data_IF_504982065630
#
_entry.id   IF_504982065630
#
_cell.length_a   1.000
_cell.length_b   1.000
_cell.length_c   1.000
_cell.angle_alpha   90.00
_cell.angle_beta   90.00
_cell.angle_gamma   90.00
#
_symmetry.space_group_name_H-M   'P 1'
#
loop_
_entity.id
_entity.type
_entity.pdbx_description
1 polymer ?
#
# COMPACT_ATOMS: atom_id res chain seq x y z
N UNK A 1 -19.07 5.80 6.35
CA UNK A 1 -19.04 7.39 5.65
C UNK A 1 -18.15 8.50 6.81
N UNK A 2 -17.99 8.53 8.08
CA UNK A 2 -17.08 9.28 8.69
C UNK A 2 -15.72 8.84 8.38
N UNK A 3 -15.28 7.89 7.90
CA UNK A 3 -13.56 7.40 8.03
C UNK A 3 -13.17 8.19 6.98
N UNK A 4 -13.92 8.23 5.42
CA UNK A 4 -13.64 8.81 4.88
C UNK A 4 -13.16 10.50 5.06
N UNK A 5 -14.25 11.10 5.55
CA UNK A 5 -14.06 12.34 5.89
C UNK A 5 -13.13 12.84 6.68
N UNK A 6 -12.81 12.18 8.08
CA UNK A 6 -12.05 12.10 8.97
C UNK A 6 -10.45 11.86 9.37
N UNK A 7 -9.93 10.52 8.35
CA UNK A 7 -9.02 10.43 7.43
C UNK A 7 -7.45 11.57 7.31
N UNK A 8 -6.86 11.43 7.99
CA UNK A 8 -5.96 12.28 7.89
C UNK A 8 -4.04 11.67 7.59
N UNK A 9 -3.50 12.53 6.79
CA UNK A 9 -2.24 11.80 6.99
C UNK A 9 -1.48 12.08 8.16
N UNK A 10 -0.98 10.77 9.22
CA UNK A 10 -0.59 11.25 9.93
C UNK A 10 0.94 11.24 9.80
N UNK A 11 2.03 11.92 10.67
CA UNK A 11 3.53 11.88 9.97
C UNK A 11 4.58 12.04 11.71
N UNK A 12 3.43 12.19 12.16
CA UNK A 12 3.61 11.75 14.45
C UNK A 12 3.79 10.26 14.42
N UNK A 13 3.94 9.72 14.71
CA UNK A 13 3.79 8.12 15.17
C UNK A 13 4.09 7.81 17.20
N UNK A 14 3.31 6.87 17.46
CA UNK A 14 3.33 6.69 18.64
C UNK A 14 4.26 5.87 18.64
N UNK A 15 5.62 5.62 19.84
CA UNK A 15 6.41 4.40 19.86
C UNK A 15 6.25 3.04 20.33
N UNK A 16 4.73 2.88 19.86
CA UNK A 16 3.85 1.60 19.94
C UNK A 16 3.65 0.29 18.85
N UNK A 17 4.60 -0.36 18.90
CA UNK A 17 3.97 -1.78 18.08
C UNK A 17 2.61 -1.74 17.59
N UNK A 18 2.32 -1.67 16.64
CA UNK A 18 1.41 -2.43 15.85
C UNK A 18 1.21 -4.00 15.95
N UNK A 19 0.53 -4.91 16.70
CA UNK A 19 0.13 -5.80 16.62
C UNK A 19 0.15 -6.54 15.40
N UNK A 20 0.78 -7.64 15.12
CA UNK A 20 0.62 -8.51 13.40
C UNK A 20 -0.54 -8.49 13.40
N UNK A 21 -1.76 -9.08 14.02
CA UNK A 21 -3.10 -9.50 13.71
C UNK A 21 -3.63 -8.30 13.25
N UNK A 22 -3.35 -7.31 13.60
CA UNK A 22 -4.24 -5.83 13.27
C UNK A 22 -3.89 -5.22 11.88
N UNK A 23 -2.34 -5.70 11.97
CA UNK A 23 -1.77 -5.37 10.32
C UNK A 23 -2.51 -6.67 8.88
N UNK A 24 -2.74 -8.12 9.44
CA UNK A 24 -3.38 -8.93 8.47
C UNK A 24 -4.60 -8.77 8.29
N UNK A 25 -5.41 -7.90 9.68
CA UNK A 25 -7.16 -7.41 9.67
C UNK A 25 -6.98 -6.34 8.51
N UNK A 26 -5.87 -5.28 8.65
CA UNK A 26 -5.82 -3.74 7.56
C UNK A 26 -5.96 -4.43 6.07
N UNK A 27 -4.77 -5.32 6.02
CA UNK A 27 -4.60 -6.27 4.54
C UNK A 27 -5.34 -6.50 4.30
N UNK A 28 -6.57 -7.86 4.95
CA UNK A 28 -7.24 -8.40 4.70
C UNK A 28 -8.57 -7.41 4.27
N UNK A 29 -8.70 -6.08 4.84
CA UNK A 29 -9.55 -5.60 4.14
C UNK A 29 -9.55 -4.78 2.61
N UNK A 30 -8.21 -4.58 3.19
CA UNK A 30 -7.77 -3.75 1.40
C UNK A 30 -7.99 -5.05 0.41
N UNK A 31 -8.05 -6.07 0.87
CA UNK A 31 -8.05 -7.32 -0.38
C UNK A 31 -9.67 -7.17 -0.68
N UNK A 32 -10.83 -6.64 -0.16
CA UNK A 32 -11.99 -6.41 -0.87
C UNK A 32 -11.90 -5.66 -1.70
N UNK A 33 -11.12 -4.44 -1.98
CA UNK A 33 -11.03 -3.43 -2.79
C UNK A 33 -11.14 -4.10 -4.67
N UNK A 34 -12.15 -3.27 -5.13
CA UNK A 34 -12.04 -3.45 -6.50
C UNK A 34 -11.25 -3.68 -7.14
N UNK A 35 -11.06 -4.04 -8.67
CA UNK A 35 -10.05 -4.31 -8.98
C UNK A 35 -10.73 -4.44 -10.89
N UNK A 36 -9.79 -4.02 -11.56
CA UNK A 36 -10.16 -4.10 -13.25
C UNK A 36 -10.27 -5.97 -13.33
N UNK A 37 -11.77 -6.64 -13.64
CA UNK A 37 -11.79 -7.64 -14.11
C UNK A 37 -11.54 -8.28 -12.83
N UNK A 38 -11.28 -7.99 -11.68
CA UNK A 38 -11.27 -8.79 -10.53
C UNK A 38 -9.64 -9.21 -10.21
N UNK A 39 -9.06 -8.64 -11.32
CA UNK A 39 -7.27 -9.15 -10.99
C UNK A 39 -6.82 -9.01 -9.88
N UNK A 40 -7.09 -8.59 -8.90
CA UNK A 40 -6.53 -8.36 -7.37
C UNK A 40 -5.18 -8.60 -7.37
N UNK A 41 -4.47 -7.37 -8.19
CA UNK A 41 -3.12 -7.67 -8.31
C UNK A 41 -2.01 -6.82 -7.82
N UNK A 42 -2.87 -6.11 -6.46
CA UNK A 42 -2.00 -5.83 -5.40
C UNK A 42 -1.49 -6.83 -4.03
N UNK A 43 -0.13 -6.81 -3.80
CA UNK A 43 0.09 -7.21 -2.57
C UNK A 43 1.07 -5.71 -2.08
N UNK A 44 1.23 -6.74 -0.65
CA UNK A 44 1.72 -6.12 0.36
C UNK A 44 3.30 -6.75 1.41
N UNK A 45 3.67 -5.93 1.32
CA UNK A 45 4.98 -6.23 2.15
C UNK A 45 4.87 -5.35 3.54
N UNK A 46 4.62 -6.17 4.46
CA UNK A 46 4.62 -5.67 6.17
C UNK A 46 6.15 -6.01 6.52
N UNK A 47 6.76 -4.06 7.01
CA UNK A 47 7.98 -4.81 7.58
C UNK A 47 7.90 -4.14 9.23
N UNK A 48 8.34 -5.23 10.05
CA UNK A 48 8.07 -4.65 11.15
C UNK A 48 9.37 -4.69 12.09
N UNK A 49 10.72 -5.34 11.04
CA UNK A 49 11.64 -5.17 12.28
C UNK A 49 12.35 -3.85 11.47
N UNK A 50 12.74 -3.00 12.65
CA UNK A 50 13.06 -2.09 12.85
C UNK A 50 14.81 -1.84 12.24
N UNK A 51 15.19 -2.95 11.89
CA UNK A 51 16.37 -2.75 11.12
C UNK A 51 16.24 -2.42 9.54
N UNK A 52 15.32 -3.35 9.62
CA UNK A 52 15.22 -3.17 8.20
C UNK A 52 13.86 -2.15 7.75
N UNK A 53 13.71 -1.18 8.47
CA UNK A 53 13.00 -0.09 8.24
C UNK A 53 13.99 0.98 8.53
N UNK A 54 14.78 0.63 9.22
CA UNK A 54 15.74 1.97 8.80
C UNK A 54 17.13 2.03 7.92
N UNK A 55 17.00 0.90 6.79
CA UNK A 55 17.59 -0.05 5.63
C UNK A 55 16.99 0.95 4.63
N UNK A 56 15.93 0.37 4.92
CA UNK A 56 14.49 0.98 3.45
C UNK A 56 14.74 2.63 3.59
N UNK A 57 14.41 2.92 4.82
CA UNK A 57 14.52 4.45 4.87
C UNK A 57 15.90 5.79 4.65
N UNK A 58 17.02 4.24 4.62
CA UNK A 58 18.34 4.99 4.18
C UNK A 58 18.57 5.00 2.78
N UNK A 59 18.38 3.97 2.62
CA UNK A 59 19.22 2.94 1.23
C UNK A 59 17.68 3.32 -0.40
N UNK A 60 16.70 3.37 0.35
CA UNK A 60 15.29 3.02 -1.01
C UNK A 60 14.94 4.54 -0.93
N UNK A 61 15.22 5.33 -0.25
CA UNK A 61 14.16 6.80 -0.40
C UNK A 61 14.94 7.44 -1.16
N UNK A 62 15.88 7.70 -1.75
CA UNK A 62 16.73 8.27 -3.15
C UNK A 62 16.96 9.93 -2.13
N UNK A 63 17.38 9.89 -0.96
CA UNK A 63 17.72 11.46 -0.28
C UNK A 63 16.77 11.92 -0.01
N UNK A 64 15.65 11.72 -0.28
CA UNK A 64 14.29 12.52 0.07
C UNK A 64 14.04 12.32 1.51
N UNK A 65 14.70 13.73 2.87
CA UNK A 65 14.96 13.36 4.36
C UNK A 65 13.60 13.79 4.93
N UNK A 66 12.36 14.00 4.09
CA UNK A 66 11.28 13.78 4.73
C UNK A 66 10.59 12.82 4.81
N UNK A 67 10.58 11.52 3.72
CA UNK A 67 10.14 10.57 3.89
C UNK A 67 11.12 9.81 4.43
N UNK A 68 12.53 9.84 4.64
CA UNK A 68 13.56 9.10 5.50
C UNK A 68 12.78 9.05 6.75
N UNK A 69 12.54 10.21 7.26
CA UNK A 69 12.81 11.29 8.40
C UNK A 69 11.00 10.14 9.03
N UNK A 70 10.19 9.89 8.27
CA UNK A 70 8.71 9.36 8.50
C UNK A 70 8.98 7.90 8.77
N UNK A 71 9.45 7.38 7.84
CA UNK A 71 10.20 5.94 7.76
C UNK A 71 10.37 5.66 9.14
N UNK A 72 11.61 5.80 9.19
CA UNK A 72 12.09 5.84 10.48
C UNK A 72 11.37 6.01 11.88
N UNK A 73 10.64 6.58 12.14
CA UNK A 73 9.72 6.82 13.22
C UNK A 73 8.30 5.74 12.87
N UNK A 74 8.23 5.41 12.06
CA UNK A 74 7.03 4.13 12.02
C UNK A 74 7.05 2.99 12.49
N UNK A 75 6.21 2.07 13.11
CA UNK A 75 5.93 1.05 14.33
C UNK A 75 6.10 0.00 12.78
N UNK A 76 5.20 0.29 12.34
CA UNK A 76 5.59 -0.69 10.38
C UNK A 76 5.43 -0.22 9.72
N UNK A 77 6.39 -0.78 8.28
CA UNK A 77 6.12 -0.19 6.96
C UNK A 77 5.64 -1.01 6.31
N UNK A 78 4.64 -0.32 5.58
CA UNK A 78 3.93 -1.47 4.35
C UNK A 78 4.32 -0.86 3.01
N UNK A 79 4.98 -1.68 2.49
CA UNK A 79 5.38 -1.51 1.34
C UNK A 79 4.72 -2.62 -0.20
N UNK A 80 3.39 -1.59 -0.65
CA UNK A 80 2.41 -1.28 -1.72
C UNK A 80 3.08 -1.78 -2.86
N UNK A 81 3.23 -2.79 -3.50
CA UNK A 81 3.13 -3.73 -4.89
C UNK A 81 2.11 -3.92 -5.73
N UNK A 82 2.86 -5.07 -6.59
CA UNK A 82 1.59 -4.93 -7.84
C UNK A 82 2.18 -5.98 -8.63
N UNK A 83 1.28 -7.13 -9.15
CA UNK A 83 1.68 -8.42 -10.25
C UNK A 83 1.58 -7.09 -11.39
N UNK A 84 2.50 -7.36 -12.13
CA UNK A 84 2.19 -6.57 -13.86
C UNK A 84 1.77 -7.82 -14.60
N UNK A 85 1.77 -7.01 -15.73
CA UNK A 85 1.30 -7.53 -16.70
C UNK A 85 -0.15 -8.54 -16.65
N UNK A 86 -1.57 -7.72 -15.98
CA UNK A 86 -2.31 -8.86 -15.62
C UNK A 86 -3.52 -7.57 -15.89
N UNK A 87 -4.15 -6.64 -14.84
CA UNK A 87 -4.75 -5.69 -14.83
C UNK A 87 -4.55 -4.88 -16.44
N UNK A 88 -5.50 -4.67 -17.08
CA UNK A 88 -5.53 -4.05 -18.33
C UNK A 88 -4.92 -4.95 -19.58
N UNK A 89 -4.81 -6.67 -19.41
CA UNK A 89 -4.15 -6.86 -20.61
C UNK A 89 -5.29 -8.65 -20.89
N UNK A 90 -5.36 -8.59 -21.85
CA UNK A 90 -6.11 -9.96 -21.97
C UNK A 90 -5.42 -10.64 -22.07
N UNK A 91 -5.75 -12.34 -21.60
CA UNK A 91 -4.37 -13.84 -22.39
C UNK A 91 -3.44 -14.03 -23.01
N UNK A 92 -3.59 -13.26 -23.62
CA UNK A 92 -2.56 -13.19 -25.28
C UNK A 92 -1.36 -12.06 -24.64
N UNK A 93 -1.49 -11.12 -23.80
CA UNK A 93 -0.67 -10.22 -23.69
C UNK A 93 -0.84 -9.06 -24.08
N UNK A 94 -2.05 -8.54 -25.07
CA UNK A 94 -2.28 -7.29 -25.65
C UNK A 94 -2.83 -6.90 -24.84
N UNK A 95 -3.50 -5.54 -25.17
CA UNK A 95 -4.06 -4.64 -23.81
C UNK A 95 -5.36 -4.40 -24.04
N UNK A 96 -6.44 -4.45 -23.58
CA UNK A 96 -7.80 -4.41 -23.46
C UNK A 96 -8.83 -3.41 -23.70
N UNK A 97 -8.07 -2.59 -23.36
CA UNK A 97 -8.26 -0.71 -23.30
C UNK A 97 -7.21 0.55 -23.92
N UNK A 98 -7.48 1.45 -24.57
CA UNK A 98 -6.41 2.51 -24.69
C UNK A 98 -5.74 3.28 -23.43
N UNK A 99 -5.99 2.57 -22.20
CA UNK A 99 -5.03 2.70 -20.99
C UNK A 99 -4.31 2.12 -20.72
N UNK A 100 -4.32 0.91 -21.13
CA UNK A 100 -3.04 -0.05 -21.54
C UNK A 100 -2.96 -0.74 -20.03
N UNK A 101 -1.48 -0.74 -19.71
CA UNK A 101 -0.96 -0.63 -18.10
C UNK A 101 -1.25 0.11 -17.00
N UNK A 102 -1.68 1.11 -17.20
CA UNK A 102 -2.64 2.39 -16.61
C UNK A 102 -3.40 1.45 -15.78
N UNK A 103 -3.96 0.63 -15.81
CA UNK A 103 -4.99 0.02 -14.90
C UNK A 103 -4.09 -0.56 -13.54
N UNK A 104 -3.08 -0.93 -13.65
CA UNK A 104 -2.44 -1.52 -12.75
C UNK A 104 -2.40 -0.62 -11.48
N UNK A 105 -1.96 0.62 -11.81
CA UNK A 105 -1.89 2.04 -11.36
C UNK A 105 -3.09 2.43 -10.38
N UNK A 106 -4.07 2.53 -10.82
CA UNK A 106 -5.19 2.53 -11.03
C UNK A 106 -5.99 1.84 -9.74
N UNK A 107 -5.49 -0.01 -9.72
CA UNK A 107 -6.14 -0.80 -9.19
C UNK A 107 -5.30 -0.77 -7.59
N UNK A 108 -3.89 -0.22 -7.89
CA UNK A 108 -3.19 -0.40 -6.66
C UNK A 108 -3.87 0.89 -5.68
N UNK A 109 -3.85 2.26 -6.84
CA UNK A 109 -4.26 3.45 -5.90
C UNK A 109 -6.00 3.51 -5.21
N UNK A 110 -6.48 2.40 -5.87
CA UNK A 110 -7.93 1.86 -5.14
C UNK A 110 -7.18 0.93 -4.30
N UNK A 111 -6.78 0.32 -3.95
CA UNK A 111 -6.78 -0.77 -2.75
C UNK A 111 -5.41 -0.35 -1.80
N UNK A 112 -4.87 0.53 -2.28
CA UNK A 112 -4.00 1.53 -1.15
C UNK A 112 -5.47 2.68 -0.34
N UNK A 113 -6.15 3.10 -1.08
CA UNK A 113 -6.89 4.36 -0.08
C UNK A 113 -7.99 2.82 0.41
N UNK A 114 -8.28 1.75 0.38
CA UNK A 114 -9.18 0.87 1.21
C UNK A 114 -8.29 0.45 2.09
N UNK A 115 -7.24 0.36 2.21
CA UNK A 115 -6.12 0.34 2.79
C UNK A 115 -6.15 1.58 4.23
N UNK A 116 -5.39 2.70 3.60
CA UNK A 116 -5.89 3.66 4.81
C UNK A 116 -6.98 4.02 5.67
N UNK A 117 -8.14 3.82 4.52
CA UNK A 117 -9.54 3.70 5.31
C UNK A 117 -9.66 2.55 6.64
N UNK A 118 -9.17 1.42 6.14
CA UNK A 118 -9.26 0.35 7.45
C UNK A 118 -8.05 0.76 8.23
N UNK A 119 -6.92 1.36 8.24
CA UNK A 119 -6.08 1.46 8.96
C UNK A 119 -6.51 3.08 9.83
N UNK A 120 -7.60 3.61 8.99
CA UNK A 120 -8.08 4.74 10.10
C UNK A 120 -9.36 4.66 11.35
N UNK A 121 -9.67 3.15 10.87
CA UNK A 121 -10.94 2.75 11.73
C UNK A 121 -10.34 1.73 12.48
#
# INVERSE_FOLDING_TARGET
>A
MECIKTRRSCRKFKEEAVPHEVLETIVGAAAYAPSWKNTQITRYIVVEDKAKIEKIATDCVLGFEYNTKTIRNCAALVVVTMVKNRSGYEKDGSYTTSKEDRWEMFDAGIATQTFCLAAHE
#
